data_IF_894002783645
#
_entry.id   IF_894002783645
#
_cell.length_a   1.000
_cell.length_b   1.000
_cell.length_c   1.000
_cell.angle_alpha   90.00
_cell.angle_beta   90.00
_cell.angle_gamma   90.00
#
_symmetry.space_group_name_H-M   'P 1'
#
loop_
_entity.id
_entity.type
_entity.pdbx_description
1 polymer ?
#
# COMPACT_ATOMS: atom_id res chain seq x y z
N UNK A 1 37.42 5.52 -28.62
CA UNK A 1 36.80 4.52 -29.80
C UNK A 1 35.18 4.47 -29.36
N UNK A 2 34.66 5.44 -30.72
CA UNK A 2 33.40 5.74 -30.47
C UNK A 2 32.47 4.58 -31.14
N UNK A 3 31.79 4.07 -30.20
CA UNK A 3 30.56 3.30 -30.83
C UNK A 3 28.72 4.02 -31.03
N UNK A 4 28.60 3.80 -32.36
CA UNK A 4 27.89 4.61 -32.71
C UNK A 4 26.33 4.37 -32.53
N UNK A 5 25.71 5.60 -32.07
CA UNK A 5 24.15 5.89 -32.50
C UNK A 5 23.34 4.82 -33.42
N UNK A 6 22.36 4.37 -33.75
CA UNK A 6 21.54 4.15 -34.68
C UNK A 6 20.09 4.15 -33.97
N UNK A 7 19.53 4.95 -34.86
CA UNK A 7 17.98 5.33 -34.31
C UNK A 7 17.29 4.79 -35.61
N UNK A 8 16.06 4.11 -35.12
CA UNK A 8 15.04 3.44 -35.63
C UNK A 8 13.99 3.98 -35.41
N UNK A 9 13.22 4.83 -36.35
CA UNK A 9 12.08 5.52 -35.98
C UNK A 9 11.14 4.70 -37.02
N UNK A 10 10.23 4.21 -36.04
CA UNK A 10 8.80 3.80 -37.12
C UNK A 10 7.54 4.34 -36.90
N UNK A 11 7.45 5.42 -37.35
CA UNK A 11 5.56 5.95 -37.01
C UNK A 11 5.38 5.24 -38.29
N UNK A 12 4.05 4.51 -37.51
CA UNK A 12 2.49 4.52 -38.64
C UNK A 12 1.48 4.82 -37.91
N UNK A 13 0.87 5.75 -38.35
CA UNK A 13 -0.26 6.14 -38.30
C UNK A 13 -1.91 6.37 -39.07
N UNK A 14 -2.62 5.35 -38.87
CA UNK A 14 -4.18 4.94 -39.23
C UNK A 14 -5.01 4.17 -38.24
N UNK A 15 -6.18 5.18 -37.23
CA UNK A 15 -7.33 5.64 -38.64
C UNK A 15 -8.73 5.29 -38.90
N UNK A 16 -9.37 5.70 -37.77
CA UNK A 16 -10.74 4.94 -38.04
C UNK A 16 -11.13 3.63 -37.91
N UNK A 17 -12.29 3.61 -36.59
CA UNK A 17 -13.55 3.90 -37.62
C UNK A 17 -14.99 3.39 -36.04
N UNK A 18 -15.71 4.84 -36.03
CA UNK A 18 -16.72 4.44 -35.69
C UNK A 18 -17.84 3.80 -35.54
N UNK A 19 -18.70 3.22 -33.98
CA UNK A 19 -19.77 2.40 -34.45
C UNK A 19 -20.68 2.73 -33.37
N UNK A 20 -21.64 3.97 -33.46
CA UNK A 20 -22.96 4.28 -32.64
C UNK A 20 -23.92 3.30 -32.89
N UNK A 21 -25.09 2.82 -32.04
CA UNK A 21 -26.11 2.65 -31.77
C UNK A 21 -26.71 1.15 -31.44
N UNK A 22 -27.35 1.46 -30.74
CA UNK A 22 -28.39 0.46 -30.07
C UNK A 22 -29.59 1.06 -28.62
N UNK A 23 -30.39 1.98 -28.89
CA UNK A 23 -31.57 2.11 -28.58
C UNK A 23 -32.98 1.06 -29.19
N UNK A 24 -33.82 0.67 -27.46
CA UNK A 24 -35.08 -0.09 -28.54
C UNK A 24 -35.75 -0.43 -27.08
N UNK A 25 -37.20 -0.55 -26.83
CA UNK A 25 -38.18 -0.04 -25.89
C UNK A 25 -38.53 -1.70 -25.11
N UNK A 26 -38.78 -1.46 -23.88
CA UNK A 26 -40.33 -1.36 -23.99
C UNK A 26 -41.07 -1.31 -22.25
N UNK A 27 -42.33 -0.61 -22.12
CA UNK A 27 -43.32 0.01 -21.10
C UNK A 27 -43.78 -0.92 -20.81
N UNK A 28 -44.00 -1.19 -19.38
CA UNK A 28 -45.48 -1.45 -18.48
C UNK A 28 -45.31 -0.53 -16.95
N UNK A 29 -46.16 -0.07 -16.76
CA UNK A 29 -47.78 0.57 -16.19
C UNK A 29 -48.07 0.01 -14.98
N UNK A 30 -48.37 0.72 -14.25
CA UNK A 30 -49.20 0.21 -12.82
C UNK A 30 -49.00 0.31 -11.48
N UNK A 31 -48.76 0.74 -10.24
CA UNK A 31 -49.92 1.84 -10.12
C UNK A 31 -50.56 1.47 -8.67
N UNK A 32 -50.64 2.07 -7.79
CA UNK A 32 -51.49 2.17 -6.58
C UNK A 32 -50.98 2.45 -5.47
N UNK A 33 -51.74 3.91 -5.27
CA UNK A 33 -51.51 4.24 -4.02
C UNK A 33 -52.32 4.47 -2.70
N UNK A 34 -51.98 4.28 -1.46
CA UNK A 34 -52.39 4.67 -0.27
C UNK A 34 -52.33 3.99 1.18
N UNK A 35 -52.82 5.38 1.84
CA UNK A 35 -51.50 5.25 3.19
C UNK A 35 -52.06 5.10 4.83
N UNK A 36 -51.10 4.95 5.30
CA UNK A 36 -51.38 3.61 6.66
C UNK A 36 -50.28 4.70 7.88
N UNK A 37 -50.58 5.82 8.04
CA UNK A 37 -49.76 6.33 9.63
C UNK A 37 -50.17 5.42 10.61
N UNK A 38 -48.82 6.11 11.45
CA UNK A 38 -48.24 5.98 12.93
C UNK A 38 -47.24 5.92 13.40
N UNK A 39 -47.12 7.26 14.10
CA UNK A 39 -46.12 7.46 14.56
C UNK A 39 -46.54 8.35 16.00
N UNK A 40 -46.25 8.82 16.87
CA UNK A 40 -45.31 8.14 18.40
C UNK A 40 -46.17 7.46 19.64
N UNK A 41 -45.33 6.44 20.19
CA UNK A 41 -45.03 7.09 21.76
C UNK A 41 -43.37 6.39 22.08
N UNK A 42 -43.27 7.30 22.75
CA UNK A 42 -42.31 7.37 23.93
C UNK A 42 -42.03 6.73 25.15
N UNK A 43 -40.71 6.15 25.53
CA UNK A 43 -40.30 6.50 26.55
C UNK A 43 -39.57 5.18 27.57
N UNK A 44 -38.08 5.32 27.39
CA UNK A 44 -36.77 5.01 28.59
C UNK A 44 -36.92 3.49 29.15
N UNK A 45 -35.77 3.64 29.14
CA UNK A 45 -35.18 2.98 30.44
C UNK A 45 -34.32 1.85 30.46
N UNK A 46 -33.11 2.34 30.59
CA UNK A 46 -32.42 0.97 30.88
C UNK A 46 -30.92 0.35 30.47
N UNK A 47 -29.83 1.25 31.00
CA UNK A 47 -28.31 0.59 31.69
C UNK A 47 -27.37 0.45 30.80
N UNK A 48 -26.36 1.05 30.75
CA UNK A 48 -25.16 1.21 29.97
C UNK A 48 -24.81 -0.69 30.49
N UNK A 49 -24.08 -0.97 29.47
CA UNK A 49 -23.03 -2.29 29.63
C UNK A 49 -21.74 -1.53 28.68
N UNK A 50 -20.97 -0.96 28.91
CA UNK A 50 -19.36 -0.94 28.62
C UNK A 50 -18.83 -2.05 27.83
N UNK A 51 -18.96 -2.31 26.71
CA UNK A 51 -18.13 -3.16 26.09
C UNK A 51 -17.29 -2.74 25.74
N UNK A 52 -15.78 -2.37 26.26
CA UNK A 52 -14.23 -2.35 26.15
C UNK A 52 -14.40 -3.25 24.54
N UNK A 53 -14.48 -2.41 23.49
CA UNK A 53 -13.79 -2.77 22.14
C UNK A 53 -12.26 -2.42 22.38
N UNK A 54 -11.66 -2.91 23.24
CA UNK A 54 -10.22 -2.52 22.56
C UNK A 54 -9.22 -3.88 23.06
N UNK A 55 -9.47 -4.26 21.18
CA UNK A 55 -8.31 -4.95 20.84
C UNK A 55 -8.04 -4.00 19.17
N UNK A 56 -7.29 -3.11 19.34
CA UNK A 56 -6.91 -2.61 18.39
C UNK A 56 -5.23 -1.83 18.47
N UNK A 57 -4.48 -2.08 19.56
CA UNK A 57 -3.20 -1.41 20.29
C UNK A 57 -2.17 -1.61 20.50
N UNK A 58 -2.37 -2.94 20.59
CA UNK A 58 -1.50 -4.24 20.63
C UNK A 58 -0.07 -4.27 20.22
N UNK A 59 -0.30 -3.85 18.67
CA UNK A 59 0.93 -4.32 18.07
C UNK A 59 1.25 -3.45 16.84
N UNK A 60 2.24 -2.13 17.60
CA UNK A 60 2.89 -1.59 17.06
C UNK A 60 4.02 -0.67 18.22
N UNK A 61 4.92 -1.90 18.73
CA UNK A 61 6.09 -1.50 19.62
C UNK A 61 7.45 -1.49 18.39
N UNK A 62 8.40 -0.38 18.58
CA UNK A 62 9.29 -0.68 17.92
C UNK A 62 10.46 -1.13 18.37
N UNK A 63 11.09 -1.92 17.97
CA UNK A 63 12.50 -2.26 18.63
C UNK A 63 13.46 -1.65 18.42
N UNK A 64 13.42 -0.36 18.61
CA UNK A 64 14.40 0.60 18.30
C UNK A 64 15.66 0.07 16.56
N UNK A 65 15.01 -1.01 16.05
CA UNK A 65 15.55 -1.48 14.63
C UNK A 65 15.41 -0.04 13.67
N UNK A 66 16.63 0.45 13.35
CA UNK A 66 16.72 1.41 12.09
C UNK A 66 17.25 0.60 11.23
N UNK A 67 16.29 0.88 9.80
CA UNK A 67 17.10 0.17 8.33
C UNK A 67 17.47 1.35 7.94
N UNK A 68 18.53 1.56 6.88
CA UNK A 68 19.13 2.47 6.09
C UNK A 68 18.89 1.74 4.27
N UNK A 69 18.33 2.63 3.36
CA UNK A 69 18.00 2.45 2.42
C UNK A 69 19.19 3.51 1.40
N UNK A 70 20.20 3.16 1.07
CA UNK A 70 20.78 3.63 0.18
C UNK A 70 20.64 3.65 -1.50
N UNK A 71 20.37 4.83 -2.28
CA UNK A 71 20.02 4.72 -3.52
C UNK A 71 20.70 6.08 -4.23
N UNK A 72 20.55 5.65 -5.80
CA UNK A 72 20.90 7.26 -6.32
C UNK A 72 20.74 8.70 -5.67
N UNK A 73 19.62 8.35 -5.56
CA UNK A 73 18.70 9.69 -5.22
C UNK A 73 19.09 10.11 -3.58
N UNK A 74 19.87 9.43 -2.88
CA UNK A 74 20.13 9.91 -1.65
C UNK A 74 20.54 8.77 -0.74
N UNK A 75 19.72 8.87 0.75
CA UNK A 75 19.71 7.70 1.65
C UNK A 75 18.08 8.42 2.58
N UNK A 76 17.41 7.16 2.64
CA UNK A 76 16.37 7.07 3.54
C UNK A 76 16.54 5.99 4.81
N UNK A 77 15.79 6.45 5.97
CA UNK A 77 16.01 5.83 7.29
C UNK A 77 14.74 5.25 7.61
N UNK A 78 14.17 3.95 7.77
CA UNK A 78 12.99 3.45 8.66
C UNK A 78 13.15 2.95 9.66
N UNK A 79 12.10 2.88 10.89
CA UNK A 79 12.34 2.59 12.36
C UNK A 79 11.32 1.22 11.83
N UNK A 80 11.58 -0.23 12.30
CA UNK A 80 10.76 -1.37 12.37
C UNK A 80 10.19 -1.34 13.64
N UNK A 81 8.78 -2.14 13.11
CA UNK A 81 8.04 -2.41 14.46
C UNK A 81 8.68 -4.01 14.82
N UNK A 82 8.58 -4.51 16.13
CA UNK A 82 8.33 -5.41 16.95
C UNK A 82 7.55 -6.66 16.41
N UNK A 83 7.84 -7.45 15.24
CA UNK A 83 7.17 -8.68 15.13
C UNK A 83 8.01 -9.18 14.07
N UNK A 84 6.98 -10.35 13.61
CA UNK A 84 7.63 -11.77 13.38
C UNK A 84 8.19 -11.13 11.87
N UNK A 85 7.41 -10.47 11.37
CA UNK A 85 7.25 -10.55 9.53
C UNK A 85 9.24 -9.34 9.60
N UNK A 86 9.08 -8.33 10.44
CA UNK A 86 10.05 -7.63 10.29
C UNK A 86 11.14 -8.16 10.68
N UNK A 87 11.22 -8.86 11.51
CA UNK A 87 12.44 -9.64 12.20
C UNK A 87 13.06 -10.60 11.01
N UNK A 88 12.10 -11.55 10.78
CA UNK A 88 12.64 -11.85 9.09
C UNK A 88 12.99 -11.19 8.01
N UNK A 89 12.77 -9.79 7.65
CA UNK A 89 13.22 -9.17 6.73
C UNK A 89 14.68 -8.47 7.21
N UNK A 90 14.91 -8.31 8.64
CA UNK A 90 16.22 -7.88 9.32
C UNK A 90 16.74 -9.40 8.98
N UNK A 91 16.84 -10.46 9.38
CA UNK A 91 17.42 -11.44 9.25
C UNK A 91 18.23 -11.54 7.85
N UNK A 92 17.28 -10.93 6.12
CA UNK A 92 17.94 -10.48 5.29
C UNK A 92 19.06 -9.79 5.15
N UNK A 93 19.49 -8.69 5.81
CA UNK A 93 20.24 -8.13 5.91
C UNK A 93 21.38 -8.07 5.60
N UNK A 94 22.01 -7.47 5.23
CA UNK A 94 22.22 -6.61 3.85
C UNK A 94 21.58 -7.21 2.88
N UNK A 95 20.83 -6.23 1.56
CA UNK A 95 20.29 -6.95 0.21
C UNK A 95 20.19 -5.38 -0.99
N UNK A 96 19.86 -6.07 -1.56
CA UNK A 96 19.96 -4.96 -2.47
C UNK A 96 18.85 -5.00 -3.39
N UNK A 97 17.62 -4.19 -3.85
CA UNK A 97 16.67 -4.69 -4.80
C UNK A 97 16.32 -3.46 -5.68
N UNK A 98 15.45 -3.73 -6.86
CA UNK A 98 14.82 -2.90 -7.82
C UNK A 98 13.90 -2.63 -7.52
N UNK A 99 13.48 -1.40 -6.80
CA UNK A 99 12.59 -0.71 -6.91
C UNK A 99 11.68 0.20 -8.12
N UNK A 100 10.48 0.11 -7.88
CA UNK A 100 9.79 0.73 -8.66
C UNK A 100 8.89 1.74 -8.70
N UNK A 101 8.09 2.41 -9.22
CA UNK A 101 6.77 3.72 -9.21
C UNK A 101 5.94 2.18 -9.30
N UNK A 102 4.74 2.26 -8.34
CA UNK A 102 3.69 1.66 -8.71
C UNK A 102 2.24 2.97 -7.97
N UNK A 103 1.29 2.72 -9.04
CA UNK A 103 0.05 3.55 -9.00
C UNK A 103 0.45 4.89 -8.32
N UNK A 104 1.55 5.48 -8.85
CA UNK A 104 1.81 6.72 -8.30
C UNK A 104 1.65 7.16 -6.82
N UNK A 105 1.83 6.02 -6.21
CA UNK A 105 1.16 6.12 -4.50
C UNK A 105 2.22 5.29 -4.00
N UNK A 106 3.17 3.96 -4.39
CA UNK A 106 3.68 3.77 -3.41
C UNK A 106 4.97 2.94 -4.61
N UNK A 107 6.17 2.59 -3.84
CA UNK A 107 7.31 1.89 -4.32
C UNK A 107 7.70 0.44 -4.09
N UNK A 108 7.08 -0.42 -5.02
CA UNK A 108 7.49 -1.52 -4.95
C UNK A 108 8.90 -2.39 -4.95
N UNK A 109 8.93 -3.26 -4.25
CA UNK A 109 9.82 -4.19 -4.78
C UNK A 109 9.97 -5.55 -4.31
N UNK A 110 9.97 -6.81 -4.84
CA UNK A 110 10.40 -7.76 -4.56
C UNK A 110 12.09 -8.77 -3.52
N UNK A 111 12.14 -9.17 -2.53
CA UNK A 111 12.79 -9.63 -1.49
C UNK A 111 13.02 -10.69 -2.20
N UNK A 112 14.44 -11.38 -1.84
CA UNK A 112 15.23 -12.79 -2.68
C UNK A 112 14.04 -13.91 -2.24
N UNK A 113 13.46 -14.02 -1.09
CA UNK A 113 12.35 -14.91 -0.85
C UNK A 113 10.96 -14.68 -0.14
N UNK A 114 10.13 -14.71 0.00
CA UNK A 114 9.03 -14.66 0.59
C UNK A 114 9.07 -14.45 2.17
N UNK A 115 8.88 -13.30 2.95
CA UNK A 115 8.79 -13.20 4.54
C UNK A 115 7.76 -14.09 5.09
N UNK A 116 8.14 -14.17 6.37
CA UNK A 116 7.47 -15.13 7.25
C UNK A 116 5.88 -14.28 7.69
N UNK A 117 5.04 -14.84 7.14
CA UNK A 117 3.70 -14.13 7.80
C UNK A 117 3.20 -14.81 8.91
N UNK A 118 3.68 -15.77 9.32
CA UNK A 118 3.34 -16.37 10.80
C UNK A 118 3.01 -15.25 11.83
N UNK A 119 2.03 -15.52 12.44
CA UNK A 119 1.74 -14.78 13.70
C UNK A 119 1.83 -13.13 13.36
N UNK A 120 1.63 -12.49 11.94
CA UNK A 120 1.55 -11.37 11.84
C UNK A 120 0.33 -10.44 11.58
N UNK A 121 1.14 -8.92 11.82
CA UNK A 121 -0.16 -8.24 12.52
C UNK A 121 -1.00 -7.53 11.35
N UNK A 122 -1.65 -8.73 10.57
CA UNK A 122 -2.55 -8.26 9.22
C UNK A 122 -3.35 -6.74 9.54
N UNK A 123 -3.42 -6.58 8.09
CA UNK A 123 -4.62 -5.38 8.43
C UNK A 123 -3.88 -3.87 8.76
N UNK A 124 -3.69 -3.24 7.52
CA UNK A 124 -3.53 -1.45 7.67
C UNK A 124 -4.42 -0.61 6.81
N UNK A 125 -4.34 0.51 7.13
CA UNK A 125 -4.70 1.55 6.46
C UNK A 125 -3.29 2.31 6.36
N UNK A 126 -3.13 2.23 4.91
CA UNK A 126 -1.41 2.83 4.53
C UNK A 126 -1.45 4.28 4.95
N UNK A 127 -0.43 4.82 5.56
CA UNK A 127 -0.37 6.25 5.20
C UNK A 127 0.98 6.99 4.97
N UNK A 128 0.92 7.74 4.45
CA UNK A 128 2.32 8.75 3.87
C UNK A 128 3.70 7.99 4.75
N UNK A 129 4.77 7.53 4.29
CA UNK A 129 5.78 7.13 5.10
C UNK A 129 5.79 5.45 6.03
N UNK A 130 4.91 4.52 5.39
CA UNK A 130 5.00 3.25 5.62
C UNK A 130 5.75 2.39 5.18
N UNK A 131 5.94 1.81 5.79
CA UNK A 131 7.16 0.21 5.34
C UNK A 131 5.90 -1.05 5.29
N UNK A 132 5.78 -1.65 4.56
CA UNK A 132 4.61 -2.91 4.82
C UNK A 132 5.48 -4.04 3.96
N UNK A 133 4.62 -5.10 4.30
CA UNK A 133 4.65 -6.35 3.29
C UNK A 133 3.34 -6.11 2.54
N UNK A 134 3.57 -6.89 1.17
CA UNK A 134 2.20 -7.22 0.09
C UNK A 134 1.79 -8.79 0.32
N UNK A 135 1.25 -9.52 1.39
CA UNK A 135 1.48 -10.93 1.61
C UNK A 135 1.43 -11.15 0.41
N UNK A 136 -0.12 -11.40 -0.23
CA UNK A 136 -0.21 -12.13 -1.98
C UNK A 136 0.80 -12.54 -2.81
N UNK A 137 1.49 -11.19 -2.77
CA UNK A 137 2.74 -11.29 -3.57
C UNK A 137 4.08 -11.23 -3.09
N UNK A 138 4.20 -11.23 -1.78
CA UNK A 138 4.98 -10.93 -1.22
C UNK A 138 6.53 -10.30 -0.95
N UNK A 139 5.59 -8.82 -1.78
CA UNK A 139 6.85 -7.61 -1.97
C UNK A 139 6.61 -6.61 -1.06
N UNK A 140 7.81 -5.98 -1.00
CA UNK A 140 7.34 -4.63 -0.10
C UNK A 140 7.19 -3.21 -0.78
N UNK A 141 6.66 -2.90 0.37
CA UNK A 141 6.07 -1.69 -0.25
C UNK A 141 5.87 -0.49 0.36
N UNK A 142 6.44 0.87 -0.38
CA UNK A 142 6.85 2.08 0.60
C UNK A 142 5.42 2.57 -0.11
N UNK A 143 4.56 3.18 0.63
CA UNK A 143 4.18 4.20 0.90
C UNK A 143 4.46 5.73 1.00
N UNK A 144 4.23 6.71 -0.11
CA UNK A 144 4.66 8.33 0.05
C UNK A 144 3.33 8.64 -0.31
N UNK A 145 2.32 8.04 -0.24
CA UNK A 145 0.50 9.19 -0.40
C UNK A 145 -0.31 7.97 0.80
N UNK A 146 -1.44 8.49 1.04
CA UNK A 146 -2.42 7.61 1.66
C UNK A 146 -2.92 7.10 1.09
N UNK A 147 -3.23 5.19 1.21
CA UNK A 147 -3.84 4.56 0.29
C UNK A 147 -5.52 3.63 1.61
N UNK A 148 -6.41 3.31 0.68
CA UNK A 148 -7.28 2.55 1.41
C UNK A 148 -6.98 1.54 1.96
N UNK A 149 -7.72 1.14 2.99
CA UNK A 149 -7.32 -0.13 3.91
C UNK A 149 -6.97 -1.55 2.72
N UNK A 150 -6.43 -1.92 3.70
CA UNK A 150 -6.03 -3.91 3.29
C UNK A 150 -5.72 -4.65 4.33
N UNK A 151 -7.02 -5.84 4.34
CA UNK A 151 -6.41 -7.06 4.87
C UNK A 151 -4.76 -7.74 4.53
N UNK A 152 -5.04 -7.30 3.38
CA UNK A 152 -3.55 -8.59 2.89
C UNK A 152 -2.41 -7.94 3.44
N UNK A 153 -2.08 -6.39 3.57
CA UNK A 153 -0.93 -5.73 4.30
C UNK A 153 -0.63 -6.04 5.73
N UNK A 154 1.15 -6.30 6.05
CA UNK A 154 1.40 -6.21 6.78
C UNK A 154 2.22 -5.17 7.45
N UNK A 155 1.90 -4.45 8.65
CA UNK A 155 3.25 -2.98 8.41
C UNK A 155 4.16 -3.57 9.23
N UNK A 156 5.43 -2.72 8.66
CA UNK A 156 6.51 -3.47 9.13
C UNK A 156 7.53 -2.31 9.56
N UNK A 157 7.16 -1.33 9.72
CA UNK A 157 7.80 -0.17 9.98
C UNK A 157 7.46 1.34 9.58
N UNK A 158 7.91 2.81 9.42
CA UNK A 158 7.42 3.84 9.40
C UNK A 158 8.67 4.51 9.28
N UNK A 159 9.19 5.51 8.23
CA UNK A 159 10.15 6.08 7.75
C UNK A 159 10.81 7.24 8.51
N UNK A 160 11.54 7.53 9.05
CA UNK A 160 11.57 8.94 9.89
C UNK A 160 13.02 9.62 9.10
N UNK A 161 13.49 9.38 8.26
CA UNK A 161 14.02 10.76 7.28
C UNK A 161 14.01 10.32 5.73
N UNK A 162 13.72 10.96 4.67
CA UNK A 162 14.52 10.77 3.26
C UNK A 162 13.47 9.93 2.84
N UNK A 163 12.23 9.94 3.06
CA UNK A 163 11.05 9.46 2.08
C UNK A 163 11.07 10.48 1.20
N UNK A 164 10.91 12.10 1.05
CA UNK A 164 10.58 13.00 0.21
C UNK A 164 11.69 12.74 -1.11
N UNK A 165 13.18 12.22 -0.88
CA UNK A 165 13.80 11.91 -1.81
C UNK A 165 13.65 10.40 -2.40
N UNK A 166 13.11 9.48 -1.59
CA UNK A 166 12.44 8.74 -2.22
C UNK A 166 11.72 8.77 -3.19
N UNK A 167 11.01 9.58 -2.45
CA UNK A 167 9.54 9.66 -3.38
C UNK A 167 9.31 10.11 -4.84
N UNK A 168 10.92 11.15 -5.49
CA UNK A 168 11.14 11.65 -6.25
C UNK A 168 11.64 10.78 -7.16
N UNK A 169 11.85 9.31 -6.68
CA UNK A 169 12.73 8.10 -7.82
C UNK A 169 11.18 8.21 -8.77
N UNK A 170 11.31 8.46 -10.25
CA UNK A 170 10.54 7.78 -11.16
C UNK A 170 10.31 6.72 -11.98
N UNK A 171 11.67 6.70 -12.03
CA UNK A 171 12.30 5.22 -12.91
C UNK A 171 12.29 4.08 -12.15
N UNK A 172 12.65 3.20 -12.56
CA UNK A 172 13.38 1.63 -11.37
C UNK A 172 14.46 2.42 -10.90
N UNK A 173 14.30 1.99 -9.73
CA UNK A 173 16.10 2.24 -9.18
C UNK A 173 16.18 1.08 -8.28
N UNK A 174 17.44 1.27 -7.79
CA UNK A 174 18.43 -0.09 -7.03
C UNK A 174 18.27 1.32 -5.66
N UNK A 175 17.93 -0.20 -4.63
CA UNK A 175 18.20 0.00 -3.56
C UNK A 175 19.01 -0.35 -2.39
N UNK A 176 20.12 0.06 -2.52
CA UNK A 176 20.33 -1.26 -0.84
C UNK A 176 20.19 -0.84 0.35
N UNK A 177 19.78 -2.14 1.18
CA UNK A 177 19.23 -1.94 2.52
C UNK A 177 20.29 -2.57 3.24
N UNK A 178 20.23 -2.39 4.68
CA UNK A 178 20.94 -2.52 5.59
C UNK A 178 20.53 -2.09 6.92
N UNK A 179 20.72 -2.89 7.99
CA UNK A 179 20.61 -2.73 9.52
C UNK A 179 21.82 -1.28 9.60
N UNK A 180 21.46 -0.25 10.30
CA UNK A 180 21.87 0.52 11.33
C UNK A 180 22.23 0.42 12.34
N UNK A 181 23.36 -0.32 12.37
CA UNK A 181 24.14 -1.30 14.04
C UNK A 181 23.85 0.36 14.41
N UNK A 182 23.45 0.64 15.73
CA UNK A 182 23.51 1.25 17.37
C UNK A 182 24.75 1.32 17.54
#
# INVERSE_FOLDING_TARGET
>A
MMKKFLNVFVAVMVGFAISLAGCGPETAKGGENNPGTAQPDSAQGGTASSGQGATADTAKTFQGTKIKLTFDGGEAVAELYDNPTSRDLVAMLPLTLSFKDFNSTEKIAYPPRRLSTENAPFGLVPSEGDLALFAPWGNLVIYYHDFRYSKDLVSLGHFTSGLEQLAKMNRDFTVRIEAVNQ
#
